data_IF_939967642185
#
_entry.id   IF_939967642185
#
_cell.length_a   1.000
_cell.length_b   1.000
_cell.length_c   1.000
_cell.angle_alpha   90.00
_cell.angle_beta   90.00
_cell.angle_gamma   90.00
#
_symmetry.space_group_name_H-M   'P 1'
#
loop_
_entity.id
_entity.type
_entity.pdbx_description
1 polymer ?
#
# COMPACT_ATOMS: atom_id res chain seq x y z
N UNK A 1 -33.97 24.34 -1.61
CA UNK A 1 -33.75 23.48 -2.27
C UNK A 1 -32.54 22.98 -3.18
N UNK A 2 -31.73 24.06 -3.39
CA UNK A 2 -30.20 23.72 -4.20
C UNK A 2 -29.14 24.00 -2.71
N UNK A 3 -29.47 24.61 -1.49
CA UNK A 3 -28.74 24.09 -0.69
C UNK A 3 -28.22 22.38 0.05
N UNK A 4 -29.49 22.24 -0.43
CA UNK A 4 -29.85 20.63 0.30
C UNK A 4 -29.29 19.32 -1.30
N UNK A 5 -29.25 19.84 -2.41
CA UNK A 5 -28.99 18.94 -3.14
C UNK A 5 -27.26 19.25 -3.47
N UNK A 6 -26.69 20.46 -2.93
CA UNK A 6 -25.34 20.33 -2.75
C UNK A 6 -24.49 19.99 -1.51
N UNK A 7 -25.57 19.78 -0.24
CA UNK A 7 -25.06 19.11 0.85
C UNK A 7 -24.93 17.23 0.36
N UNK A 8 -26.32 17.09 0.19
CA UNK A 8 -26.12 15.87 -0.37
C UNK A 8 -25.08 14.99 -1.48
N UNK A 9 -24.94 15.93 -2.09
CA UNK A 9 -23.75 15.69 -2.89
C UNK A 9 -22.41 15.03 -2.68
N UNK A 10 -22.35 16.12 -1.59
CA UNK A 10 -20.81 16.50 -0.31
C UNK A 10 -20.86 14.68 0.28
N UNK A 11 -21.93 14.58 0.81
CA UNK A 11 -22.09 13.41 1.60
C UNK A 11 -22.02 12.19 0.91
N UNK A 12 -22.39 12.23 -0.18
CA UNK A 12 -22.31 10.91 -1.21
C UNK A 12 -20.40 10.60 -1.43
N UNK A 13 -20.07 12.31 -2.06
CA UNK A 13 -18.49 12.00 -2.03
C UNK A 13 -17.71 11.83 -1.21
N UNK A 14 -18.17 11.94 -0.08
CA UNK A 14 -17.13 11.69 1.23
C UNK A 14 -17.57 10.24 1.83
N UNK A 15 -18.28 9.38 1.49
CA UNK A 15 -18.45 8.03 1.62
C UNK A 15 -18.30 7.14 0.30
N UNK A 16 -17.90 7.61 -0.87
CA UNK A 16 -17.08 7.07 -1.42
C UNK A 16 -15.57 6.29 -1.42
N UNK A 17 -14.95 7.62 -0.95
CA UNK A 17 -13.70 7.81 -0.76
C UNK A 17 -13.13 7.10 0.76
N UNK A 18 -13.80 6.79 1.48
CA UNK A 18 -14.03 5.93 2.99
C UNK A 18 -14.22 4.39 2.10
N UNK A 19 -15.24 4.22 1.19
CA UNK A 19 -15.32 2.78 1.32
C UNK A 19 -14.26 2.33 0.05
N UNK A 20 -13.33 3.27 -0.96
CA UNK A 20 -12.23 2.71 -1.35
C UNK A 20 -11.11 2.69 -0.93
N UNK A 21 -10.82 3.60 0.53
CA UNK A 21 -10.15 3.15 1.35
C UNK A 21 -9.83 2.07 2.05
N UNK A 22 -11.36 2.02 2.29
CA UNK A 22 -11.67 0.29 3.31
C UNK A 22 -10.76 -0.86 2.52
N UNK A 23 -11.82 -0.91 1.09
CA UNK A 23 -11.30 -1.78 0.09
C UNK A 23 -9.84 -2.02 -0.21
N UNK A 24 -9.03 -0.82 -0.13
CA UNK A 24 -7.89 -1.04 -0.25
C UNK A 24 -7.13 -1.59 0.75
N UNK A 25 -7.16 -1.10 1.82
CA UNK A 25 -6.32 -1.59 3.59
C UNK A 25 -7.26 -3.35 3.50
N UNK A 26 -8.45 -3.87 2.99
CA UNK A 26 -8.41 -5.14 3.51
C UNK A 26 -7.95 -6.06 2.07
N UNK A 27 -7.56 -5.58 0.64
CA UNK A 27 -6.81 -6.17 -0.14
C UNK A 27 -5.51 -6.75 0.65
N UNK A 28 -4.73 -5.52 0.64
CA UNK A 28 -2.99 -5.30 1.44
C UNK A 28 -2.87 -6.42 2.38
N UNK A 29 -4.07 -6.45 3.59
CA UNK A 29 -4.90 -7.10 4.69
C UNK A 29 -4.51 -8.90 4.40
N UNK A 30 -5.90 -9.27 3.18
CA UNK A 30 -5.71 -10.53 3.13
C UNK A 30 -4.42 -11.49 2.34
N UNK A 31 -3.96 -10.03 1.42
CA UNK A 31 -2.50 -10.84 1.13
C UNK A 31 -1.74 -11.28 2.10
N UNK A 32 -1.70 -10.33 3.28
CA UNK A 32 -0.57 -10.63 4.06
C UNK A 32 -1.00 -11.86 4.73
N UNK A 33 -2.60 -12.29 4.83
CA UNK A 33 -3.07 -13.45 5.36
C UNK A 33 -2.54 -14.73 4.69
N UNK A 34 -2.47 -14.61 2.94
CA UNK A 34 -2.39 -15.50 2.18
C UNK A 34 -0.48 -15.50 2.52
N UNK A 35 -0.13 -15.01 2.47
CA UNK A 35 1.51 -15.08 2.70
C UNK A 35 1.74 -15.77 4.47
N UNK A 36 0.57 -15.44 4.79
CA UNK A 36 1.43 -16.19 6.54
C UNK A 36 2.10 -14.87 7.09
N UNK A 37 2.26 -14.13 6.55
CA UNK A 37 3.08 -12.61 7.85
C UNK A 37 2.28 -11.93 8.29
N UNK A 38 2.47 -11.72 9.56
CA UNK A 38 1.84 -11.37 10.75
C UNK A 38 1.64 -9.51 9.81
N UNK A 39 0.34 -9.01 10.22
CA UNK A 39 0.33 -7.68 10.32
C UNK A 39 -0.34 -7.29 10.90
N UNK A 40 -0.01 -5.80 11.81
CA UNK A 40 -1.11 -5.02 12.45
C UNK A 40 -1.41 -4.08 11.41
N UNK A 41 -2.71 -4.39 11.44
CA UNK A 41 -3.70 -3.41 10.60
C UNK A 41 -3.60 -1.92 10.75
N UNK A 42 -3.41 -1.40 12.14
CA UNK A 42 -3.51 0.08 12.50
C UNK A 42 -1.95 0.89 12.35
N UNK A 43 -0.83 -0.25 11.63
CA UNK A 43 0.64 0.04 11.22
C UNK A 43 0.50 0.80 9.92
N UNK A 44 -0.41 0.66 9.00
CA UNK A 44 -1.37 0.84 7.88
C UNK A 44 -1.51 2.38 7.49
N UNK A 45 -1.40 3.37 6.49
CA UNK A 45 -1.70 4.75 6.62
C UNK A 45 -1.68 4.69 4.99
N UNK A 46 -2.71 5.75 4.73
CA UNK A 46 -2.96 6.23 3.45
C UNK A 46 -3.43 7.17 3.29
N UNK A 47 -2.42 8.67 3.13
CA UNK A 47 -2.63 9.73 3.04
C UNK A 47 -2.38 10.06 1.84
N UNK A 48 -3.46 11.21 2.22
CA UNK A 48 -3.86 12.25 0.72
C UNK A 48 -3.46 13.51 0.92
N UNK A 49 -1.89 13.77 -0.22
CA UNK A 49 -1.45 15.08 -0.02
C UNK A 49 -2.09 16.38 -0.59
N UNK A 50 -1.93 17.10 -0.42
CA UNK A 50 -2.47 18.60 -0.36
C UNK A 50 -2.77 18.76 -2.02
N UNK A 51 -1.84 17.96 -3.22
CA UNK A 51 -1.96 18.06 -4.52
C UNK A 51 -3.21 16.77 -5.13
N UNK A 52 -3.58 16.42 -4.25
CA UNK A 52 -4.81 15.29 -4.12
C UNK A 52 -4.02 13.84 -4.93
N UNK A 53 -2.72 13.34 -4.81
CA UNK A 53 -2.29 12.38 -4.98
C UNK A 53 -2.38 11.67 -3.41
N UNK A 54 -2.01 10.51 -3.30
CA UNK A 54 -2.17 9.41 -2.69
C UNK A 54 -0.59 8.89 -2.07
N UNK A 55 -0.24 8.87 -0.87
CA UNK A 55 0.75 8.12 -0.46
C UNK A 55 0.60 6.66 0.51
N UNK A 56 0.71 5.47 0.30
CA UNK A 56 0.96 4.38 1.15
C UNK A 56 2.22 4.19 1.89
N UNK A 57 1.76 4.40 3.52
CA UNK A 57 2.92 3.46 4.33
C UNK A 57 2.30 2.44 4.78
N UNK A 58 3.41 1.13 5.36
CA UNK A 58 3.36 0.34 6.15
C UNK A 58 4.53 -0.13 6.81
N UNK A 59 4.00 -0.10 8.30
CA UNK A 59 5.46 -0.37 9.02
C UNK A 59 5.15 -2.02 9.56
N UNK A 60 6.17 -3.16 9.46
CA UNK A 60 6.40 -4.29 9.57
C UNK A 60 7.39 -4.61 10.72
N UNK A 61 6.91 -5.69 11.40
CA UNK A 61 8.14 -6.56 12.10
C UNK A 61 8.67 -7.77 12.03
N UNK A 62 10.36 -7.83 11.58
CA UNK A 62 10.13 -9.08 11.18
C UNK A 62 10.40 -9.91 12.22
N UNK A 63 9.85 -11.27 12.01
CA UNK A 63 9.95 -12.42 13.00
C UNK A 63 11.23 -12.98 12.69
N UNK A 64 12.22 -13.15 12.23
CA UNK A 64 13.81 -13.50 12.15
C UNK A 64 14.59 -12.67 12.12
N UNK A 65 15.66 -12.50 12.67
CA UNK A 65 16.57 -11.48 11.96
C UNK A 65 17.44 -10.94 11.47
N UNK A 66 17.28 -11.93 10.19
CA UNK A 66 17.88 -11.16 8.60
C UNK A 66 17.05 -10.95 7.66
N UNK A 67 15.78 -11.11 8.14
CA UNK A 67 14.35 -11.52 7.02
C UNK A 67 13.76 -10.59 6.76
N UNK A 68 14.29 -9.63 6.03
CA UNK A 68 13.47 -8.33 5.78
C UNK A 68 12.89 -8.29 4.20
N UNK A 69 13.60 -8.63 3.86
CA UNK A 69 13.25 -9.02 2.36
C UNK A 69 11.79 -9.32 1.55
N UNK A 70 11.59 -10.27 2.35
CA UNK A 70 10.49 -11.52 2.02
C UNK A 70 9.08 -10.49 2.66
N UNK A 71 9.32 -10.20 4.16
CA UNK A 71 8.02 -8.88 4.35
C UNK A 71 7.83 -7.73 3.49
N UNK A 72 8.91 -6.74 3.39
CA UNK A 72 8.92 -5.78 2.15
C UNK A 72 8.33 -6.03 0.98
N UNK A 73 8.79 -7.44 0.31
CA UNK A 73 8.30 -7.97 -1.12
C UNK A 73 6.88 -7.74 -1.00
N UNK A 74 6.55 -8.80 0.28
CA UNK A 74 5.02 -8.89 0.19
C UNK A 74 3.77 -7.57 0.77
N UNK A 75 4.82 -6.66 1.36
CA UNK A 75 3.96 -5.61 1.06
C UNK A 75 3.85 -4.75 -0.17
N UNK A 76 5.31 -4.48 -0.91
CA UNK A 76 4.64 -4.54 -2.21
C UNK A 76 3.97 -5.26 -2.96
N UNK A 77 4.10 -6.40 -3.34
CA UNK A 77 2.97 -7.37 -3.84
C UNK A 77 1.58 -6.95 -3.31
N UNK A 78 1.49 -6.55 -1.82
CA UNK A 78 0.04 -6.40 -1.43
C UNK A 78 -0.81 -5.02 -2.23
N UNK A 79 0.39 -3.94 -1.92
CA UNK A 79 -0.35 -2.77 -2.88
C UNK A 79 -0.11 -2.68 -3.96
N UNK A 80 0.21 -3.53 -4.90
CA UNK A 80 0.23 -3.77 -6.54
C UNK A 80 -1.34 -4.08 -6.52
N UNK A 81 -1.65 -5.15 -5.64
CA UNK A 81 -2.93 -6.29 -5.90
C UNK A 81 -4.00 -5.03 -5.74
N UNK A 82 -3.93 -4.48 -4.27
CA UNK A 82 -4.77 -3.50 -4.09
C UNK A 82 -5.33 -2.55 -4.85
N UNK A 83 -3.53 -2.05 -5.86
CA UNK A 83 -4.21 -1.25 -6.84
C UNK A 83 -4.76 -2.25 -8.39
N UNK A 84 -4.57 -3.20 -8.59
CA UNK A 84 -5.45 -4.02 -9.53
C UNK A 84 -6.77 -4.03 -8.98
N UNK A 85 -6.84 -4.31 -8.06
CA UNK A 85 -8.10 -4.73 -7.58
C UNK A 85 -9.30 -3.16 -8.14
N UNK A 86 -9.02 -2.02 -7.33
CA UNK A 86 -9.51 -0.74 -7.09
C UNK A 86 -9.41 -0.14 -9.18
N UNK A 87 -8.43 -0.61 -9.71
CA UNK A 87 -8.73 -0.20 -11.39
C UNK A 87 -9.77 -0.81 -11.91
N UNK A 88 -9.86 -2.67 -11.40
CA UNK A 88 -10.62 -3.25 -11.73
C UNK A 88 -12.29 -2.91 -11.53
N UNK A 89 -12.23 -2.84 -10.35
CA UNK A 89 -13.37 -2.23 -9.51
C UNK A 89 -14.23 -1.03 -10.42
N UNK A 90 -13.28 -0.15 -10.67
CA UNK A 90 -13.49 1.06 -11.00
C UNK A 90 -13.94 0.64 -12.60
N UNK A 91 -13.54 -0.37 -13.38
CA UNK A 91 -14.35 -0.10 -14.51
C UNK A 91 -15.30 -1.12 -14.60
N UNK A 92 -15.46 -1.90 -13.50
CA UNK A 92 -17.00 -2.67 -13.37
C UNK A 92 -17.89 -1.76 -12.79
N UNK A 93 -17.89 -0.41 -12.30
CA UNK A 93 -18.90 0.27 -11.90
C UNK A 93 -18.66 1.68 -11.75
N UNK A 94 -19.55 2.60 -12.78
CA UNK A 94 -19.64 3.79 -13.24
C UNK A 94 -19.59 4.54 -11.62
N UNK A 95 -18.79 6.13 -12.03
CA UNK A 95 -18.71 6.93 -11.07
C UNK A 95 -17.84 6.51 -9.32
N UNK A 96 -16.95 5.17 -9.67
CA UNK A 96 -16.86 4.63 -8.44
C UNK A 96 -14.64 5.19 -8.78
N UNK A 97 -14.58 6.22 -7.88
CA UNK A 97 -13.48 6.88 -7.71
C UNK A 97 -12.32 5.86 -7.24
N UNK A 98 -11.19 5.08 -7.91
CA UNK A 98 -10.23 4.21 -7.36
C UNK A 98 -9.28 5.50 -6.95
N UNK A 99 -8.63 4.38 -5.47
CA UNK A 99 -7.30 5.39 -4.78
C UNK A 99 -6.60 4.48 -4.91
N UNK A 100 -5.79 5.37 -5.71
CA UNK A 100 -4.13 4.30 -6.73
C UNK A 100 -3.09 5.43 -5.70
N UNK A 101 -2.00 4.39 -4.57
CA UNK A 101 -1.29 5.52 -4.20
C UNK A 101 0.13 6.08 -5.38
N UNK A 102 0.51 7.00 -5.36
CA UNK A 102 1.51 7.54 -6.27
C UNK A 102 2.51 6.94 -5.93
N UNK A 103 3.07 6.32 -4.33
CA UNK A 103 4.81 5.96 -3.57
C UNK A 103 3.72 5.40 -2.67
N UNK A 104 4.64 4.21 -2.65
CA UNK A 104 4.25 3.21 -1.51
C UNK A 104 5.86 3.13 -0.62
N UNK A 105 5.51 3.82 0.87
CA UNK A 105 6.74 3.45 1.67
C UNK A 105 6.81 2.11 2.68
N UNK A 106 7.34 1.10 2.54
CA UNK A 106 7.60 0.31 3.66
C UNK A 106 8.27 0.14 4.60
N UNK A 107 8.10 0.32 6.06
CA UNK A 107 9.49 0.25 7.09
C UNK A 107 9.52 -1.20 7.56
N UNK A 108 10.64 -1.90 7.86
CA UNK A 108 10.49 -3.28 8.74
C UNK A 108 11.48 -3.09 9.40
N UNK A 109 11.01 -3.07 10.72
CA UNK A 109 11.58 -3.32 12.20
C UNK A 109 12.44 -4.91 12.39
N UNK A 110 13.41 -5.24 12.47
CA UNK A 110 14.61 -6.55 12.78
C UNK A 110 14.59 -5.92 14.11
N UNK A 111 13.76 -6.95 14.62
CA UNK A 111 14.23 -7.11 16.32
C UNK A 111 15.67 -7.54 16.26
N UNK A 112 16.61 -7.39 17.18
CA UNK A 112 18.23 -7.10 17.75
C UNK A 112 18.02 -7.33 19.19
N UNK A 113 18.98 -8.20 19.77
CA UNK A 113 19.25 -8.19 21.45
C UNK A 113 19.20 -6.49 21.67
N UNK A 114 20.04 -5.90 21.46
CA UNK A 114 19.95 -4.67 22.44
C UNK A 114 19.82 -3.42 21.31
N UNK A 115 19.54 -3.60 19.97
CA UNK A 115 18.78 -2.67 19.31
C UNK A 115 18.26 -2.95 18.02
N UNK A 116 16.71 -2.41 17.57
CA UNK A 116 15.73 -2.79 16.68
C UNK A 116 17.00 -2.16 15.06
N UNK A 117 16.93 -2.66 14.19
CA UNK A 117 17.72 -2.51 12.87
C UNK A 117 16.02 -1.82 12.17
N UNK A 118 16.13 -0.79 11.53
CA UNK A 118 15.13 -0.44 10.93
C UNK A 118 15.46 -0.21 9.35
N UNK A 119 15.15 -0.91 8.56
CA UNK A 119 14.82 -0.92 7.25
C UNK A 119 13.52 -0.67 6.45
N UNK A 120 13.66 0.82 5.79
CA UNK A 120 13.12 1.52 4.99
C UNK A 120 13.17 1.63 3.41
N UNK A 121 11.84 1.33 2.89
CA UNK A 121 12.40 1.24 1.24
C UNK A 121 11.14 2.16 0.65
N UNK A 122 10.99 2.61 -0.42
CA UNK A 122 9.84 3.44 -1.49
C UNK A 122 9.85 2.83 -2.90
N UNK A 123 8.55 2.51 -3.18
CA UNK A 123 8.20 2.40 -4.75
C UNK A 123 7.64 3.19 -5.17
N UNK A 124 7.13 3.64 -6.44
CA UNK A 124 6.50 4.13 -7.58
C UNK A 124 5.03 2.86 -7.32
N UNK A 125 3.86 3.61 -7.83
CA UNK A 125 2.66 2.75 -8.48
C UNK A 125 2.97 1.77 -9.64
N UNK A 126 4.11 2.54 -10.29
CA UNK A 126 4.30 2.03 -11.59
C UNK A 126 4.97 0.67 -11.05
N UNK A 127 6.68 1.00 -10.74
CA UNK A 127 7.63 -0.05 -10.23
C UNK A 127 6.29 -1.08 -9.16
N UNK A 128 5.36 -1.16 -8.61
CA UNK A 128 4.97 -1.75 -7.21
C UNK A 128 4.21 -2.57 -8.62
N UNK A 129 3.73 -1.98 -9.31
CA UNK A 129 2.64 -2.81 -10.69
C UNK A 129 3.27 -3.52 -11.70
N UNK A 130 4.78 -3.66 -11.97
CA UNK A 130 5.49 -3.95 -12.56
C UNK A 130 5.95 -5.46 -11.95
N UNK A 131 6.14 -5.51 -10.71
CA UNK A 131 6.05 -6.72 -9.79
C UNK A 131 4.94 -7.43 -9.16
N UNK A 132 4.07 -6.75 -9.47
CA UNK A 132 2.24 -7.65 -9.50
C UNK A 132 2.03 -8.38 -10.78
N UNK A 133 2.20 -7.35 -11.89
CA UNK A 133 2.17 -7.71 -12.97
C UNK A 133 2.97 -9.45 -13.70
N UNK A 134 3.95 -9.49 -12.40
CA UNK A 134 4.69 -10.04 -13.08
C UNK A 134 5.53 -9.84 -14.47
N UNK A 135 6.14 -8.39 -14.72
CA UNK A 135 6.89 -8.16 -15.86
C UNK A 135 8.42 -7.88 -15.37
N UNK A 136 8.31 -8.32 -14.02
CA UNK A 136 9.62 -8.03 -12.89
C UNK A 136 9.80 -8.96 -12.36
N UNK A 137 10.67 -9.32 -12.25
CA UNK A 137 10.91 -10.46 -11.06
C UNK A 137 11.36 -9.80 -9.43
N UNK A 138 10.74 -10.88 -7.67
CA UNK A 138 11.56 -10.20 -7.38
C UNK A 138 12.93 -9.74 -6.85
N UNK A 139 14.12 -10.45 -7.61
CA UNK A 139 15.38 -9.60 -7.79
C UNK A 139 15.53 -8.48 -8.60
N UNK A 140 14.74 -8.42 -9.71
CA UNK A 140 15.05 -6.94 -10.34
C UNK A 140 13.99 -6.41 -9.77
N UNK A 141 12.80 -6.51 -9.05
CA UNK A 141 12.29 -5.61 -8.15
C UNK A 141 13.05 -5.00 -7.00
N UNK A 142 13.97 -5.81 -6.33
CA UNK A 142 14.55 -5.27 -5.18
C UNK A 142 15.95 -4.06 -5.74
N UNK A 143 16.51 -4.68 -6.63
CA UNK A 143 17.40 -4.00 -7.48
C UNK A 143 16.78 -2.50 -8.22
N UNK A 144 15.29 -2.87 -8.93
CA UNK A 144 14.93 -1.39 -8.93
C UNK A 144 14.70 -0.22 -8.22
N UNK A 145 14.46 -0.65 -6.77
CA UNK A 145 14.20 -0.04 -5.54
C UNK A 145 15.28 -0.08 -4.83
N UNK A 146 16.74 -0.45 -5.19
CA UNK A 146 17.84 -0.54 -5.09
C UNK A 146 18.38 1.08 -4.11
N UNK A 147 18.08 2.06 -4.65
CA UNK A 147 18.79 3.65 -3.75
C UNK A 147 17.79 3.87 -3.15
N UNK A 148 16.52 3.12 -3.01
CA UNK A 148 15.37 3.84 -2.03
C UNK A 148 15.54 2.84 -0.55
N UNK A 149 16.35 2.24 -0.33
CA UNK A 149 16.46 1.20 0.76
C UNK A 149 17.54 1.95 1.73
N UNK A 150 17.02 2.25 2.84
CA UNK A 150 17.79 2.67 4.02
C UNK A 150 17.51 1.89 5.43
N UNK A 151 19.05 1.91 5.85
CA UNK A 151 19.14 1.61 7.33
C UNK A 151 19.56 2.86 8.34
N UNK A 152 18.22 2.50 8.96
CA UNK A 152 18.09 3.85 10.59
C UNK A 152 18.58 3.14 11.64
#
# INVERSE_FOLDING_TARGET
MRKIFAVSIVLLMSTQVLFANYAFYRKVANTFKFYRIPLDEKKMSLIENADGSYQFSIELTSTKRNDFEMPMLVAFISVGQAINHQKTFAKKKPGYTPVIPGNTAVTVYIPITRQNTVITAKATADQVSQLTDGKIDAAGFMRLIKDSIQTL
#
